data_IF_080871136807
#
_entry.id   IF_080871136807
#
_cell.length_a   1.000
_cell.length_b   1.000
_cell.length_c   1.000
_cell.angle_alpha   90.00
_cell.angle_beta   90.00
_cell.angle_gamma   90.00
#
_symmetry.space_group_name_H-M   'P 1'
#
loop_
_entity.id
_entity.type
_entity.pdbx_description
1 polymer ?
#
# COMPACT_ATOMS: atom_id res chain seq x y z
N UNK A 1 -32.31 -27.59 18.72
CA UNK A 1 -32.48 -27.04 17.33
C UNK A 1 -31.23 -26.37 16.83
N UNK A 2 -31.04 -24.86 18.24
CA UNK A 2 -30.06 -23.88 17.54
C UNK A 2 -28.89 -24.39 17.93
N UNK A 3 -28.35 -25.02 18.70
CA UNK A 3 -27.00 -25.70 18.96
C UNK A 3 -26.68 -26.54 17.88
N UNK A 4 -27.04 -27.32 16.81
CA UNK A 4 -26.65 -28.22 16.40
C UNK A 4 -25.61 -27.63 14.97
N UNK A 5 -24.23 -27.97 15.04
CA UNK A 5 -23.60 -27.99 13.92
C UNK A 5 -24.06 -27.91 12.30
N UNK A 6 -23.80 -27.39 11.64
CA UNK A 6 -24.85 -28.39 10.36
C UNK A 6 -23.58 -28.43 9.38
N UNK A 7 -23.62 -29.66 9.02
CA UNK A 7 -22.89 -30.77 8.65
C UNK A 7 -22.12 -30.11 7.21
N UNK A 8 -21.62 -28.90 7.30
CA UNK A 8 -21.37 -28.49 6.04
C UNK A 8 -19.77 -28.86 5.99
N UNK A 9 -18.92 -29.21 4.50
CA UNK A 9 -17.69 -29.70 4.48
C UNK A 9 -16.65 -28.74 5.02
N UNK A 10 -16.30 -27.84 5.43
CA UNK A 10 -16.05 -27.06 6.40
C UNK A 10 -15.89 -27.43 8.34
N UNK A 11 -16.74 -27.94 8.62
CA UNK A 11 -17.08 -28.24 9.69
C UNK A 11 -16.65 -29.75 9.92
N UNK A 12 -16.62 -30.45 9.36
CA UNK A 12 -16.67 -32.06 8.69
C UNK A 12 -15.49 -32.51 9.67
N UNK A 13 -14.27 -31.77 8.47
CA UNK A 13 -12.99 -31.71 8.18
C UNK A 13 -12.03 -32.93 7.62
N UNK A 14 -10.69 -32.62 6.98
CA UNK A 14 -10.19 -33.19 5.71
C UNK A 14 -10.41 -34.81 5.24
N UNK A 15 -10.11 -34.90 6.77
CA UNK A 15 -9.72 -36.64 7.24
C UNK A 15 -11.20 -37.42 6.30
N UNK A 16 -12.45 -37.39 6.73
CA UNK A 16 -13.77 -37.40 6.70
C UNK A 16 -14.23 -37.04 5.42
N UNK A 17 -13.60 -36.49 4.25
CA UNK A 17 -13.85 -35.74 2.74
C UNK A 17 -13.86 -36.88 1.91
N UNK A 18 -12.38 -37.94 2.02
CA UNK A 18 -12.06 -39.39 1.78
C UNK A 18 -12.97 -40.09 2.03
N UNK A 19 -13.04 -40.66 3.23
CA UNK A 19 -14.12 -41.65 3.50
C UNK A 19 -15.71 -41.80 3.05
N UNK A 20 -16.02 -40.25 2.58
CA UNK A 20 -17.54 -39.86 1.99
C UNK A 20 -17.71 -40.02 0.01
N UNK A 21 -16.53 -39.26 0.25
CA UNK A 21 -16.73 -38.75 -1.38
C UNK A 21 -17.15 -37.33 -1.63
N UNK A 22 -17.18 -36.53 -0.28
CA UNK A 22 -17.48 -35.34 -0.54
C UNK A 22 -16.90 -33.84 -1.73
N UNK A 23 -15.84 -34.31 -2.77
CA UNK A 23 -14.96 -33.68 -2.94
C UNK A 23 -15.60 -32.36 -4.00
N UNK A 24 -16.46 -33.19 -4.62
CA UNK A 24 -17.14 -31.70 -5.12
C UNK A 24 -18.27 -31.38 -4.59
N UNK A 25 -18.94 -31.66 -3.63
CA UNK A 25 -19.25 -30.19 -2.21
C UNK A 25 -18.96 -29.55 -1.74
N UNK A 26 -17.37 -29.89 -1.31
CA UNK A 26 -16.30 -29.05 -1.07
C UNK A 26 -15.97 -27.78 -2.15
N UNK A 27 -15.94 -28.54 -2.97
CA UNK A 27 -15.42 -27.45 -4.28
C UNK A 27 -16.47 -26.44 -4.40
N UNK A 28 -17.84 -26.75 -4.23
CA UNK A 28 -19.23 -25.79 -4.49
C UNK A 28 -19.39 -25.08 -2.90
N UNK A 29 -19.14 -25.78 -1.66
CA UNK A 29 -18.51 -24.58 -0.64
C UNK A 29 -17.52 -23.81 -0.99
N UNK A 30 -16.02 -23.95 -1.33
CA UNK A 30 -15.20 -23.00 -1.71
C UNK A 30 -16.19 -22.03 -3.04
N UNK A 31 -16.72 -22.28 -3.81
CA UNK A 31 -17.11 -21.14 -4.49
C UNK A 31 -18.09 -20.09 -3.34
N UNK A 32 -19.50 -20.63 -3.33
CA UNK A 32 -20.21 -19.91 -2.34
C UNK A 32 -19.44 -18.83 -1.05
N UNK A 33 -18.44 -19.62 -0.59
CA UNK A 33 -17.80 -18.63 0.80
C UNK A 33 -17.22 -17.42 -0.47
N UNK A 34 -16.61 -17.94 -1.51
CA UNK A 34 -16.03 -16.71 -2.35
C UNK A 34 -17.21 -15.85 -2.52
N UNK A 35 -18.53 -15.84 -3.00
CA UNK A 35 -19.31 -15.02 -2.90
C UNK A 35 -19.91 -14.63 -1.88
N UNK A 36 -19.71 -14.84 -1.38
CA UNK A 36 -20.06 -14.67 0.53
C UNK A 36 -19.08 -13.94 1.18
N UNK A 37 -17.70 -14.09 0.59
CA UNK A 37 -16.34 -12.77 1.34
C UNK A 37 -16.35 -11.60 0.09
N UNK A 38 -16.94 -11.97 -1.29
CA UNK A 38 -17.07 -10.60 -1.85
C UNK A 38 -18.12 -9.68 -1.58
N UNK A 39 -19.20 -10.76 -1.09
CA UNK A 39 -20.49 -9.96 -0.82
C UNK A 39 -20.07 -9.07 0.81
N UNK A 40 -19.69 -9.58 1.57
CA UNK A 40 -19.47 -9.31 3.44
C UNK A 40 -18.48 -8.09 2.58
N UNK A 41 -16.94 -8.13 2.22
CA UNK A 41 -16.26 -7.01 1.58
C UNK A 41 -16.66 -5.81 1.07
N UNK A 42 -17.64 -6.03 0.16
CA UNK A 42 -18.65 -5.01 -0.55
C UNK A 42 -19.35 -4.27 0.24
N UNK A 43 -19.94 -4.49 1.08
CA UNK A 43 -20.38 -4.11 2.13
C UNK A 43 -19.91 -3.19 3.29
N UNK A 44 -18.68 -3.95 3.67
CA UNK A 44 -17.42 -3.13 4.34
C UNK A 44 -17.25 -1.72 3.55
N UNK A 45 -16.65 -1.69 2.38
CA UNK A 45 -16.38 -0.96 1.48
C UNK A 45 -17.10 0.12 1.88
N UNK A 46 -18.48 -0.10 1.43
CA UNK A 46 -19.37 0.98 0.81
C UNK A 46 -19.59 1.79 2.18
N UNK A 47 -20.27 0.79 3.65
CA UNK A 47 -19.96 1.58 4.86
C UNK A 47 -19.26 2.17 5.45
N UNK A 48 -17.48 1.84 5.11
CA UNK A 48 -16.29 2.78 5.33
C UNK A 48 -16.36 3.89 4.44
N UNK A 49 -16.58 4.06 3.49
CA UNK A 49 -17.11 4.94 2.81
C UNK A 49 -18.08 6.38 3.29
N UNK A 50 -19.29 5.56 3.64
CA UNK A 50 -20.24 6.33 3.85
C UNK A 50 -19.65 6.90 5.62
N UNK A 51 -19.36 6.22 6.19
CA UNK A 51 -18.59 6.19 7.58
C UNK A 51 -18.22 7.77 7.41
N UNK A 52 -17.02 7.57 6.49
CA UNK A 52 -15.97 9.06 6.32
C UNK A 52 -16.74 9.99 6.08
N UNK A 53 -17.89 10.10 4.56
CA UNK A 53 -18.46 10.93 4.42
C UNK A 53 -19.31 11.74 5.65
N UNK A 54 -19.76 10.86 6.61
CA UNK A 54 -20.51 11.47 7.75
C UNK A 54 -19.57 12.22 8.07
N UNK A 55 -18.54 11.50 8.82
CA UNK A 55 -17.61 12.29 9.53
C UNK A 55 -17.43 13.67 9.25
N UNK A 56 -17.45 13.98 7.32
CA UNK A 56 -16.70 15.23 7.14
C UNK A 56 -17.92 16.06 7.03
N UNK A 57 -19.12 15.50 6.79
CA UNK A 57 -20.16 16.40 6.31
C UNK A 57 -20.79 16.45 7.24
N UNK A 58 -21.19 15.48 8.80
CA UNK A 58 -22.13 16.00 9.64
C UNK A 58 -21.18 15.58 10.72
N UNK A 59 -20.45 15.27 11.09
CA UNK A 59 -19.77 15.09 12.56
C UNK A 59 -18.63 16.31 12.90
N UNK A 60 -18.18 16.96 11.94
CA UNK A 60 -17.50 18.07 11.74
C UNK A 60 -18.02 19.33 11.81
N UNK A 61 -19.31 19.41 10.61
CA UNK A 61 -20.22 20.55 10.73
C UNK A 61 -20.80 20.70 11.84
N UNK A 62 -20.98 19.75 12.87
CA UNK A 62 -22.23 19.79 13.80
C UNK A 62 -21.98 21.06 14.29
N UNK A 63 -22.29 21.95 14.70
CA UNK A 63 -22.36 23.53 15.79
C UNK A 63 -23.33 23.26 17.17
N UNK A 64 -24.06 22.08 17.01
CA UNK A 64 -24.83 22.06 18.51
C UNK A 64 -25.09 20.70 18.53
N UNK A 65 -25.03 20.61 20.28
CA UNK A 65 -25.53 19.37 20.70
C UNK A 65 -26.53 18.29 20.31
N UNK A 66 -27.66 18.93 19.74
CA UNK A 66 -28.95 18.19 19.22
C UNK A 66 -28.22 17.78 17.56
N UNK A 67 -27.24 18.52 16.86
CA UNK A 67 -27.05 18.08 15.55
C UNK A 67 -25.39 17.00 15.78
N UNK A 68 -24.94 17.33 16.43
CA UNK A 68 -23.73 16.27 16.93
C UNK A 68 -24.28 14.69 17.50
N UNK A 69 -25.35 14.77 18.46
CA UNK A 69 -25.80 13.47 18.52
C UNK A 69 -26.55 12.86 17.83
N UNK A 70 -27.17 13.45 16.45
CA UNK A 70 -27.89 13.44 15.68
C UNK A 70 -26.86 12.75 14.27
N UNK A 71 -25.57 13.22 14.49
CA UNK A 71 -24.06 13.01 13.37
C UNK A 71 -23.72 11.13 13.96
N UNK A 72 -23.70 11.51 15.45
CA UNK A 72 -22.98 10.58 15.95
C UNK A 72 -23.82 9.12 15.80
N UNK A 73 -24.84 9.28 15.49
CA UNK A 73 -26.70 8.30 15.99
C UNK A 73 -26.24 7.65 14.60
N UNK A 74 -26.11 8.49 13.12
CA UNK A 74 -25.72 7.68 12.07
C UNK A 74 -24.18 7.11 11.96
N UNK A 75 -23.36 7.19 12.53
CA UNK A 75 -22.13 6.89 12.40
C UNK A 75 -22.10 5.33 13.28
N UNK A 76 -22.67 5.32 14.37
CA UNK A 76 -23.35 4.52 14.92
C UNK A 76 -23.90 3.28 14.35
N UNK A 77 -24.95 4.03 13.60
CA UNK A 77 -25.89 2.87 12.53
C UNK A 77 -24.94 2.25 11.73
N UNK A 78 -23.89 2.74 11.02
CA UNK A 78 -23.28 2.49 9.97
C UNK A 78 -22.36 1.85 10.46
N UNK A 79 -21.71 1.71 11.64
CA UNK A 79 -20.39 1.42 12.57
C UNK A 79 -21.01 -0.42 13.06
N UNK A 80 -22.60 -0.10 13.27
CA UNK A 80 -23.27 -2.31 13.56
C UNK A 80 -23.34 -2.66 12.29
N UNK A 81 -23.91 -2.00 11.14
CA UNK A 81 -23.69 -2.79 9.85
C UNK A 81 -21.96 -3.19 9.80
N UNK A 82 -21.13 -2.71 9.72
CA UNK A 82 -19.67 -2.63 9.62
C UNK A 82 -18.91 -3.94 10.41
N UNK A 83 -19.36 -4.19 11.57
CA UNK A 83 -19.10 -4.97 12.55
C UNK A 83 -20.06 -6.06 12.28
N UNK A 84 -21.12 -5.97 11.95
CA UNK A 84 -21.68 -7.78 11.53
C UNK A 84 -21.00 -7.85 10.10
N UNK A 85 -21.17 -7.00 9.20
CA UNK A 85 -20.05 -7.89 7.91
C UNK A 85 -18.63 -8.20 7.58
N UNK A 86 -18.10 -7.30 9.06
CA UNK A 86 -16.65 -8.03 9.12
C UNK A 86 -16.63 -9.05 9.78
N UNK A 87 -17.34 -9.19 10.69
CA UNK A 87 -17.79 -10.98 11.41
C UNK A 87 -18.09 -12.44 10.56
N UNK A 88 -18.97 -11.90 9.46
CA UNK A 88 -19.56 -12.77 8.49
C UNK A 88 -18.07 -12.83 7.83
N UNK A 89 -17.59 -11.87 7.21
CA UNK A 89 -15.99 -11.96 6.50
C UNK A 89 -14.89 -12.67 7.06
N UNK A 90 -14.85 -11.95 8.53
CA UNK A 90 -14.09 -12.99 9.87
C UNK A 90 -14.15 -14.58 9.80
N UNK A 91 -15.56 -14.75 9.76
CA UNK A 91 -16.13 -16.05 9.63
C UNK A 91 -15.66 -16.82 8.46
N UNK A 92 -15.93 -16.53 7.48
CA UNK A 92 -15.92 -16.88 5.71
C UNK A 92 -14.38 -17.39 5.87
N UNK A 93 -13.68 -16.50 6.31
CA UNK A 93 -12.12 -16.85 6.24
C UNK A 93 -11.75 -17.87 6.80
N UNK A 94 -12.48 -17.90 8.12
CA UNK A 94 -11.77 -19.15 8.84
C UNK A 94 -12.51 -20.57 8.18
N UNK A 95 -13.09 -20.29 7.46
CA UNK A 95 -13.94 -21.36 6.93
C UNK A 95 -13.31 -21.70 5.37
N UNK A 96 -12.64 -21.00 5.05
CA UNK A 96 -11.72 -21.01 3.33
C UNK A 96 -10.58 -21.64 3.71
N UNK A 97 -9.95 -21.29 5.32
CA UNK A 97 -8.60 -21.66 5.63
C UNK A 97 -9.09 -23.41 6.14
N UNK A 98 -10.05 -23.91 6.50
CA UNK A 98 -10.54 -24.96 6.67
C UNK A 98 -10.58 -26.05 5.55
N UNK A 99 -10.89 -25.21 4.18
CA UNK A 99 -11.53 -25.75 2.92
C UNK A 99 -9.90 -26.18 2.50
N UNK A 100 -8.71 -25.41 2.82
CA UNK A 100 -7.95 -25.47 2.13
C UNK A 100 -7.46 -25.06 0.92
N UNK A 101 -8.63 -23.96 0.82
CA UNK A 101 -8.35 -23.23 -0.40
C UNK A 101 -7.03 -21.89 -0.51
N UNK A 102 -5.88 -22.76 -0.54
CA UNK A 102 -4.88 -21.91 -0.47
C UNK A 102 -4.84 -21.06 -1.39
N UNK A 103 -4.87 -21.22 -2.72
CA UNK A 103 -5.06 -20.34 -3.68
C UNK A 103 -5.93 -18.73 -3.42
N UNK A 104 -7.71 -18.94 -3.02
CA UNK A 104 -8.12 -17.78 -2.57
C UNK A 104 -7.69 -17.17 -1.04
N UNK A 105 -6.64 -17.67 -0.52
CA UNK A 105 -6.18 -17.09 0.81
C UNK A 105 -4.96 -16.12 0.50
N UNK A 106 -4.50 -15.77 -0.73
CA UNK A 106 -3.39 -14.66 -1.18
C UNK A 106 -4.62 -13.65 -1.53
N UNK A 107 -5.43 -13.88 -1.87
CA UNK A 107 -6.80 -13.04 -2.36
C UNK A 107 -7.38 -12.25 -1.71
N UNK A 108 -8.30 -13.40 -0.49
CA UNK A 108 -8.46 -12.78 0.86
C UNK A 108 -7.56 -13.15 1.97
N UNK A 109 -7.34 -11.63 2.67
CA UNK A 109 -6.51 -11.71 3.69
C UNK A 109 -7.55 -11.01 4.84
N UNK A 110 -6.80 -11.48 6.40
CA UNK A 110 -7.35 -11.33 7.34
C UNK A 110 -8.18 -9.99 7.63
N UNK A 111 -8.89 -9.63 8.15
CA UNK A 111 -9.01 -8.33 8.29
C UNK A 111 -8.87 -8.04 9.47
N UNK A 112 -7.59 -7.06 9.62
CA UNK A 112 -7.46 -5.88 10.73
C UNK A 112 -8.09 -5.04 11.29
N UNK A 113 -8.20 -4.73 12.59
CA UNK A 113 -8.96 -3.19 12.98
C UNK A 113 -8.17 -2.06 12.33
N UNK A 114 -6.67 -1.94 11.73
CA UNK A 114 -6.54 -0.82 11.17
C UNK A 114 -6.93 -0.72 10.02
N UNK A 115 -7.34 -1.80 9.44
CA UNK A 115 -7.52 -1.88 7.88
C UNK A 115 -8.88 -1.03 8.02
N UNK A 116 -10.00 -1.28 9.20
CA UNK A 116 -11.06 -0.85 9.27
C UNK A 116 -11.59 0.89 9.46
N UNK A 117 -10.20 1.53 9.63
CA UNK A 117 -10.21 3.04 9.98
C UNK A 117 -11.01 3.46 8.88
N UNK A 118 -11.95 4.68 8.61
CA UNK A 118 -12.34 5.39 8.04
C UNK A 118 -10.98 6.62 7.44
N UNK A 119 -10.25 6.48 6.56
CA UNK A 119 -9.22 7.17 5.71
C UNK A 119 -9.53 8.22 5.18
N UNK A 120 -8.97 9.30 5.03
CA UNK A 120 -9.63 10.57 4.37
C UNK A 120 -9.53 10.43 3.06
N UNK A 121 -8.88 9.75 2.80
CA UNK A 121 -8.28 9.18 1.11
C UNK A 121 -9.99 8.52 0.87
N UNK A 122 -11.02 8.04 1.45
CA UNK A 122 -12.26 7.33 1.39
C UNK A 122 -13.32 8.53 1.20
N UNK A 123 -13.03 9.85 2.06
CA UNK A 123 -13.86 10.51 2.30
C UNK A 123 -14.06 11.93 1.03
N UNK A 124 -12.98 12.25 0.66
CA UNK A 124 -12.30 13.04 -0.01
C UNK A 124 -11.27 12.77 -1.52
N UNK A 125 -11.92 11.95 -2.41
CA UNK A 125 -10.64 11.66 -3.40
C UNK A 125 -10.07 12.50 -4.03
N UNK A 126 -10.28 13.59 -3.53
CA UNK A 126 -9.37 14.64 -4.39
C UNK A 126 -8.45 15.86 -3.27
N UNK A 127 -8.06 15.46 -2.16
CA UNK A 127 -7.62 16.00 -0.80
C UNK A 127 -6.17 15.73 -0.64
N UNK A 128 -5.83 16.58 -0.97
CA UNK A 128 -3.88 16.95 -0.92
C UNK A 128 -3.40 16.34 0.00
N UNK A 129 -2.13 15.99 0.02
CA UNK A 129 -1.03 15.08 1.40
C UNK A 129 -1.57 13.84 1.33
N UNK A 130 -1.96 13.34 0.55
CA UNK A 130 -2.41 11.47 0.94
C UNK A 130 -1.45 10.67 0.44
N UNK A 131 -0.19 11.16 0.08
CA UNK A 131 1.33 10.56 -0.22
C UNK A 131 1.31 9.17 0.23
N UNK A 132 1.31 9.07 1.08
CA UNK A 132 1.60 7.97 1.93
C UNK A 132 0.37 6.73 2.35
N UNK A 133 -0.72 7.68 2.40
CA UNK A 133 -1.37 6.76 2.82
C UNK A 133 -1.89 5.28 1.72
N UNK A 134 -1.31 4.35 2.19
CA UNK A 134 -1.78 2.87 1.63
C UNK A 134 -3.45 2.81 2.22
N UNK A 135 -4.31 2.17 1.10
CA UNK A 135 -5.34 1.95 1.49
C UNK A 135 -5.04 0.36 1.83
N UNK A 136 -6.27 -0.27 2.76
CA UNK A 136 -6.21 -1.59 2.98
C UNK A 136 -6.18 -2.23 1.71
N UNK A 137 -5.95 -4.14 1.93
CA UNK A 137 -5.71 -4.64 0.38
C UNK A 137 -6.90 -5.19 0.05
N UNK A 138 -7.95 -5.13 0.63
CA UNK A 138 -9.12 -5.23 0.23
C UNK A 138 -9.93 -4.34 -0.25
N UNK A 139 -9.46 -2.95 -0.88
CA UNK A 139 -9.99 -2.12 -1.60
C UNK A 139 -9.08 -2.09 -2.79
N UNK A 140 -8.58 -2.66 -3.08
CA UNK A 140 -8.07 -2.81 -4.66
C UNK A 140 -8.70 -4.26 -5.46
N UNK A 141 -9.33 -5.14 -5.06
CA UNK A 141 -9.80 -6.66 -5.46
C UNK A 141 -11.05 -5.96 -5.99
N UNK A 142 -10.45 -6.36 -7.29
CA UNK A 142 -12.00 -6.54 -8.24
C UNK A 142 -13.13 -7.57 -7.48
N UNK A 143 -14.05 -7.43 -7.05
CA UNK A 143 -15.65 -8.01 -6.73
C UNK A 143 -16.57 -7.77 -7.69
N UNK A 144 -16.87 -8.40 -8.67
CA UNK A 144 -17.62 -8.69 -9.81
C UNK A 144 -18.75 -7.79 -9.54
N UNK A 145 -19.07 -7.13 -9.76
CA UNK A 145 -20.60 -6.23 -9.66
C UNK A 145 -20.31 -4.49 -8.66
N UNK A 146 -19.42 -4.78 -8.35
CA UNK A 146 -19.17 -3.72 -7.81
C UNK A 146 -19.00 -2.17 -8.25
N UNK A 147 -18.79 -2.08 -9.63
CA UNK A 147 -18.58 -0.95 -10.63
C UNK A 147 -20.00 -0.67 -10.96
N UNK A 148 -21.25 -1.83 -10.82
CA UNK A 148 -22.40 -1.25 -12.03
C UNK A 148 -23.73 -0.71 -11.14
N UNK A 149 -23.34 -0.58 -9.57
CA UNK A 149 -24.35 -0.16 -8.93
C UNK A 149 -24.59 1.07 -7.95
N UNK A 150 -22.51 1.08 -8.52
CA UNK A 150 -22.62 2.76 -7.56
C UNK A 150 -21.53 3.30 -8.10
N UNK A 151 -22.13 4.70 -8.69
CA UNK A 151 -21.29 5.94 -9.57
C UNK A 151 -20.29 5.90 -8.19
N UNK A 152 -20.23 6.46 -6.94
CA UNK A 152 -19.11 7.18 -6.41
C UNK A 152 -17.96 6.04 -6.19
N UNK A 153 -18.37 4.69 -5.95
CA UNK A 153 -17.23 3.54 -5.89
C UNK A 153 -16.37 3.51 -7.40
N UNK A 154 -16.89 3.61 -8.24
CA UNK A 154 -16.40 3.74 -9.73
C UNK A 154 -15.43 5.00 -9.75
N UNK A 155 -16.03 6.00 -9.63
CA UNK A 155 -15.12 7.09 -9.46
C UNK A 155 -14.10 6.70 -8.41
N UNK A 156 -14.30 6.57 -7.15
CA UNK A 156 -13.47 5.97 -6.43
C UNK A 156 -12.29 5.36 -6.65
N UNK A 157 -12.87 4.02 -8.06
CA UNK A 157 -11.73 2.73 -8.38
C UNK A 157 -10.90 3.69 -9.51
N UNK A 158 -11.83 4.86 -10.26
CA UNK A 158 -10.69 5.15 -11.24
C UNK A 158 -9.99 5.96 -11.11
N UNK A 159 -9.49 7.14 -9.34
CA UNK A 159 -9.04 8.01 -8.98
C UNK A 159 -8.19 6.66 -8.61
N UNK A 160 -8.36 6.44 -7.97
CA UNK A 160 -7.47 5.26 -7.34
C UNK A 160 -6.63 4.49 -8.15
N UNK A 161 -6.86 3.82 -9.39
CA UNK A 161 -6.27 3.34 -10.47
C UNK A 161 -5.15 4.13 -10.69
N UNK A 162 -5.81 5.43 -10.91
CA UNK A 162 -4.90 6.59 -11.94
C UNK A 162 -3.61 6.79 -10.58
N UNK A 163 -3.71 6.72 -9.33
CA UNK A 163 -3.12 7.73 -8.71
C UNK A 163 -1.80 6.08 -7.84
N UNK A 164 -2.25 4.77 -8.17
CA UNK A 164 -1.52 3.55 -8.18
C UNK A 164 -0.60 3.67 -9.66
N UNK A 165 -1.05 3.87 -10.45
CA UNK A 165 -0.27 3.99 -11.92
C UNK A 165 0.58 4.71 -11.85
N UNK A 166 0.07 6.03 -11.56
CA UNK A 166 1.23 7.55 -11.72
C UNK A 166 2.20 7.39 -10.36
N UNK A 167 2.06 6.34 -9.42
CA UNK A 167 3.05 5.97 -8.37
C UNK A 167 4.21 5.42 -8.95
N UNK A 168 3.30 3.86 -9.08
CA UNK A 168 4.49 3.16 -10.59
C UNK A 168 5.10 4.01 -11.26
N UNK A 169 5.07 4.39 -12.22
CA UNK A 169 5.35 5.14 -13.08
C UNK A 169 6.54 6.46 -12.06
N UNK A 170 6.14 6.69 -11.48
CA UNK A 170 6.93 8.02 -10.97
C UNK A 170 8.37 6.99 -10.12
N UNK A 171 8.25 5.40 -9.41
CA UNK A 171 9.29 4.70 -9.05
C UNK A 171 9.65 4.31 -10.34
N UNK A 172 9.06 3.80 -11.30
CA UNK A 172 9.76 3.39 -12.95
C UNK A 172 11.34 4.63 -13.01
N UNK A 173 10.72 5.70 -12.98
CA UNK A 173 10.79 6.64 -13.39
C UNK A 173 12.52 7.11 -12.32
N UNK A 174 12.25 7.05 -11.21
CA UNK A 174 13.37 7.28 -10.00
C UNK A 174 13.99 6.68 -10.01
N UNK A 175 13.70 4.89 -9.94
CA UNK A 175 14.45 4.40 -10.90
C UNK A 175 15.74 4.17 -11.78
N UNK A 176 15.08 4.62 -12.69
CA UNK A 176 15.67 5.44 -13.90
C UNK A 176 16.82 6.63 -13.57
N UNK A 177 16.19 7.49 -12.90
CA UNK A 177 17.14 8.90 -12.36
C UNK A 177 18.36 8.73 -11.68
N UNK A 178 17.73 7.73 -10.45
CA UNK A 178 19.04 7.30 -9.63
C UNK A 178 19.93 6.65 -10.44
N UNK A 179 19.71 5.52 -10.99
CA UNK A 179 21.26 4.76 -11.91
C UNK A 179 21.69 5.74 -12.53
N UNK A 180 21.36 7.14 -13.03
CA UNK A 180 22.03 7.85 -13.48
C UNK A 180 22.79 9.30 -12.67
N UNK A 181 22.22 9.59 -12.00
CA UNK A 181 22.39 10.48 -10.70
C UNK A 181 23.65 9.91 -10.22
N UNK A 182 23.64 8.95 -9.80
CA UNK A 182 24.90 8.20 -8.61
C UNK A 182 26.33 8.17 -10.30
N UNK A 183 25.87 8.01 -11.87
CA UNK A 183 26.74 8.28 -12.81
C UNK A 183 27.41 9.93 -12.72
N UNK A 184 26.67 11.08 -12.69
CA UNK A 184 26.45 12.07 -13.07
C UNK A 184 27.14 12.41 -11.52
N UNK A 185 26.88 11.99 -10.44
CA UNK A 185 27.56 12.35 -9.08
C UNK A 185 29.27 11.99 -9.16
N UNK A 186 29.58 10.48 -9.82
CA UNK A 186 30.77 10.08 -9.42
C UNK A 186 32.26 11.41 -10.58
N UNK A 187 30.83 11.40 -11.35
CA UNK A 187 31.64 12.57 -12.44
C UNK A 187 31.70 13.90 -12.13
N UNK A 188 30.75 14.29 -11.21
CA UNK A 188 30.92 16.08 -10.73
C UNK A 188 31.78 16.15 -9.55
N UNK A 189 31.96 14.92 -8.63
CA UNK A 189 33.32 14.94 -8.25
C UNK A 189 34.55 14.57 -8.82
N UNK A 190 34.90 13.88 -9.75
CA UNK A 190 35.96 13.87 -10.53
C UNK A 190 36.33 15.50 -11.38
N UNK A 191 35.08 16.15 -12.20
CA UNK A 191 34.93 17.58 -12.66
C UNK A 191 35.43 18.45 -11.68
N UNK A 192 35.05 18.04 -10.52
CA UNK A 192 35.24 19.36 -9.20
C UNK A 192 37.35 18.96 -8.89
N UNK A 193 37.37 18.02 -8.91
CA UNK A 193 38.49 17.72 -8.17
C UNK A 193 39.47 18.07 -9.69
N UNK A 194 39.22 17.79 -10.66
CA UNK A 194 39.85 18.58 -11.73
C UNK A 194 40.25 20.40 -11.86
N UNK A 195 38.67 21.07 -11.26
CA UNK A 195 38.51 22.41 -11.20
C UNK A 195 39.70 22.52 -10.29
N UNK A 196 39.61 22.04 -9.04
CA UNK A 196 40.62 22.32 -7.89
C UNK A 196 41.85 22.09 -8.27
N UNK A 197 42.42 21.56 -9.22
CA UNK A 197 44.11 21.01 -9.46
C UNK A 197 44.25 22.31 -10.56
N UNK A 198 43.14 22.52 -11.22
CA UNK A 198 43.46 24.07 -12.46
C UNK A 198 43.79 25.04 -11.33
N UNK A 199 43.11 25.42 -10.35
CA UNK A 199 43.55 26.77 -9.37
C UNK A 199 44.55 26.02 -8.66
N UNK A 200 45.27 25.29 -8.09
CA UNK A 200 46.34 24.97 -7.93
C UNK A 200 47.81 25.47 -8.26
N UNK A 201 47.37 24.94 -9.71
CA UNK A 201 48.27 25.12 -10.99
C UNK A 201 48.79 26.86 -11.23
N UNK A 202 47.43 27.74 -11.01
CA UNK A 202 47.00 28.90 -11.41
C UNK A 202 47.73 29.55 -10.00
N UNK A 203 48.27 29.12 -8.93
CA UNK A 203 48.75 29.45 -7.97
C UNK A 203 50.06 29.51 -7.50
N UNK A 204 50.81 29.59 -8.25
CA UNK A 204 52.23 28.84 -8.61
C UNK A 204 53.28 30.39 -8.15
N UNK A 205 52.28 31.37 -7.78
CA UNK A 205 53.76 32.89 -7.29
C UNK A 205 53.94 32.70 -6.17
N UNK A 206 54.99 33.99 -5.56
CA UNK A 206 55.32 33.73 -4.44
C UNK A 206 54.40 34.30 -3.39
N UNK A 207 53.32 34.46 -3.31
CA UNK A 207 52.51 34.95 -2.16
C UNK A 207 51.21 34.40 -2.13
N UNK A 208 51.33 32.44 -2.88
CA UNK A 208 50.18 31.80 -2.97
C UNK A 208 50.45 30.44 -2.11
N UNK A 209 51.41 30.04 -1.41
CA UNK A 209 52.11 28.81 -0.93
C UNK A 209 50.42 28.32 -0.38
N UNK A 210 49.83 29.36 0.38
CA UNK A 210 48.68 28.71 1.25
C UNK A 210 47.09 28.20 0.50
N UNK A 211 47.11 29.36 -0.90
CA UNK A 211 46.37 28.77 -1.32
C UNK A 211 46.21 27.63 -2.17
N UNK A 212 47.56 27.44 -2.75
CA UNK A 212 47.88 26.23 -3.25
C UNK A 212 47.96 24.89 -2.78
N UNK A 213 48.13 24.84 -1.44
CA UNK A 213 47.70 23.83 -0.58
C UNK A 213 46.86 23.57 -0.47
N UNK A 214 45.95 24.90 -0.40
CA UNK A 214 44.31 24.50 -0.08
C UNK A 214 43.49 24.02 -0.98
N UNK A 215 44.17 24.10 -2.43
CA UNK A 215 43.28 23.72 -3.58
C UNK A 215 43.73 22.14 -4.21
N UNK A 216 45.25 21.97 -3.46
CA UNK A 216 45.76 20.65 -3.79
C UNK A 216 44.37 19.83 -2.25
N UNK A 217 44.40 20.20 -1.37
CA UNK A 217 43.82 19.95 -0.08
C UNK A 217 42.04 19.57 -1.13
N UNK A 218 41.50 20.50 -1.56
CA UNK A 218 39.95 20.49 -2.17
C UNK A 218 40.03 19.37 -3.10
N UNK A 219 41.38 19.47 -4.03
CA UNK A 219 41.31 17.98 -4.97
C UNK A 219 40.96 17.14 -4.38
N UNK A 220 42.04 16.66 -3.70
CA UNK A 220 41.76 15.28 -2.96
C UNK A 220 40.44 15.04 -2.06
N UNK A 221 40.23 15.70 -1.82
CA UNK A 221 38.81 15.85 -0.65
C UNK A 221 37.82 15.60 -1.58
N UNK A 222 37.67 15.79 -3.05
CA UNK A 222 36.77 15.56 -4.21
C UNK A 222 36.94 14.49 -5.05
N UNK A 223 38.58 14.11 -5.62
CA UNK A 223 38.58 12.32 -5.86
C UNK A 223 38.16 11.87 -4.48
N UNK A 224 38.40 11.39 -3.58
CA UNK A 224 38.19 10.65 -2.36
C UNK A 224 36.46 10.25 -2.36
N UNK A 225 35.65 11.32 -2.28
CA UNK A 225 34.36 11.44 -2.92
C UNK A 225 34.13 10.83 -3.74
N UNK A 226 34.35 10.62 -5.05
CA UNK A 226 34.26 10.14 -6.12
C UNK A 226 34.57 8.45 -6.01
N UNK A 227 35.58 7.82 -5.42
CA UNK A 227 36.26 7.16 -5.31
C UNK A 227 35.39 6.30 -4.20
N UNK A 228 34.76 6.87 -2.92
CA UNK A 228 33.96 6.43 -2.19
C UNK A 228 32.67 6.21 -2.48
N UNK A 229 32.16 7.05 -3.42
CA UNK A 229 31.13 7.10 -4.21
C UNK A 229 30.33 5.58 -5.10
N UNK A 230 32.08 5.50 -6.23
CA UNK A 230 32.15 4.55 -6.37
C UNK A 230 31.98 3.42 -6.44
N UNK A 231 32.42 3.26 -5.38
CA UNK A 231 32.93 1.74 -4.89
C UNK A 231 31.39 1.50 -3.42
N UNK A 232 30.90 2.44 -3.53
CA UNK A 232 29.26 2.56 -2.67
C UNK A 232 28.32 1.89 -3.53
N UNK A 233 28.31 2.54 -4.98
CA UNK A 233 27.35 2.12 -5.90
C UNK A 233 27.52 1.11 -6.63
N UNK A 234 28.84 0.56 -6.56
CA UNK A 234 29.06 -1.10 -7.52
C UNK A 234 29.21 -2.09 -6.30
N UNK A 235 29.39 -1.71 -5.40
CA UNK A 235 28.69 -2.76 -3.94
C UNK A 235 27.03 -2.81 -4.10
N UNK A 236 26.42 -1.24 -4.56
CA UNK A 236 24.84 -1.53 -4.17
C UNK A 236 23.97 -2.26 -5.53
N UNK A 237 25.20 -1.78 -6.47
CA UNK A 237 24.35 -2.88 -7.86
C UNK A 237 24.49 -4.38 -7.86
N UNK A 238 25.93 -4.83 -7.15
CA UNK A 238 26.12 -6.05 -7.33
C UNK A 238 24.80 -6.66 -6.19
N UNK A 239 24.79 -6.45 -5.19
CA UNK A 239 23.76 -6.80 -4.04
C UNK A 239 21.94 -6.54 -5.29
N UNK A 240 21.73 -6.04 -6.13
CA UNK A 240 20.99 -6.18 -6.37
C UNK A 240 20.71 -7.48 -7.53
N UNK A 241 21.95 -7.73 -8.67
CA UNK A 241 21.88 -9.11 -9.30
C UNK A 241 22.12 -10.18 -9.19
N UNK A 242 22.27 -10.55 -7.42
CA UNK A 242 21.89 -11.12 -6.64
C UNK A 242 20.16 -11.72 -6.33
N UNK A 243 19.88 -10.81 -6.18
CA UNK A 243 18.45 -10.72 -5.77
C UNK A 243 17.15 -11.46 -6.50
N UNK A 244 17.67 -10.59 -7.81
CA UNK A 244 16.70 -10.83 -9.21
C UNK A 244 17.06 -12.69 -9.66
#
# INVERSE_FOLDING_TARGET
PETMVIPLPSNIGIERWAQWGIADLVLQEISLREGQANDALHVVRVNLANKAVLFHTMVRSAKSQARSTRAWARVHSVDKVLHLSTQIYSQCHKQLIKLGAEGLLNKYQPLKKADLKATTVVADLNSHGQRNSMLAWFWPLDVEGDSTSNDWMNEFYRVHWLRTLALRDRWAEELLLVGREMIWAVGFFIHKSQQWLGRMQAANGTQTVRHHCYAARQAQIYLRLSQHSQDSFDRTKGVAEVVE
#
